data_IF_110674352635
#
_entry.id   IF_110674352635
#
_cell.length_a   1.000
_cell.length_b   1.000
_cell.length_c   1.000
_cell.angle_alpha   90.00
_cell.angle_beta   90.00
_cell.angle_gamma   90.00
#
_symmetry.space_group_name_H-M   'P 1'
#
loop_
_entity.id
_entity.type
_entity.pdbx_description
1 polymer ?
#
# COMPACT_ATOMS: atom_id res chain seq x y z
N UNK A 1 8.72 -16.68 -24.79
CA UNK A 1 7.14 -15.64 -23.92
C UNK A 1 6.68 -16.52 -22.81
N UNK A 2 5.93 -16.05 -21.69
CA UNK A 2 5.56 -16.82 -21.01
C UNK A 2 4.76 -16.98 -21.14
N UNK A 3 3.55 -17.94 -21.65
CA UNK A 3 2.39 -17.83 -21.83
C UNK A 3 0.77 -17.92 -20.58
N UNK A 4 1.53 -17.43 -19.63
CA UNK A 4 1.03 -16.76 -18.48
C UNK A 4 1.47 -15.66 -17.97
N UNK A 5 0.51 -14.81 -17.99
CA UNK A 5 0.81 -13.09 -17.95
C UNK A 5 -0.24 -13.36 -16.15
N UNK A 6 1.08 -12.11 -15.70
CA UNK A 6 0.55 -12.22 -14.07
C UNK A 6 -0.74 -11.01 -14.24
N UNK A 7 -1.15 -11.27 -12.92
CA UNK A 7 -2.50 -10.73 -13.31
C UNK A 7 -2.78 -9.63 -13.02
N UNK A 8 -3.30 -8.32 -13.20
CA UNK A 8 -3.13 -7.18 -13.45
C UNK A 8 -3.80 -6.31 -11.99
N UNK A 9 -2.92 -5.62 -11.36
CA UNK A 9 -3.61 -4.90 -10.16
C UNK A 9 -4.38 -4.25 -9.85
N UNK A 10 -5.37 -3.79 -9.26
CA UNK A 10 -6.22 -2.53 -9.31
C UNK A 10 -5.69 -1.75 -9.45
N UNK A 11 -6.66 -1.06 -11.13
CA UNK A 11 -6.71 0.24 -11.39
C UNK A 11 -7.19 1.42 -11.03
N UNK A 12 -6.58 1.61 -9.66
CA UNK A 12 -6.45 2.92 -9.00
C UNK A 12 -5.33 3.91 -8.43
N UNK A 13 -5.34 4.59 -8.21
CA UNK A 13 -4.05 5.56 -7.84
C UNK A 13 -3.65 5.02 -6.33
N UNK A 14 -2.85 4.64 -5.91
CA UNK A 14 -2.70 4.40 -4.38
C UNK A 14 -1.14 4.54 -3.85
N UNK A 15 -0.82 5.93 -4.36
CA UNK A 15 0.55 6.61 -3.77
C UNK A 15 0.99 6.83 -2.58
N UNK A 16 -0.38 7.65 -1.92
CA UNK A 16 0.11 7.96 -0.54
C UNK A 16 -1.33 7.38 0.20
N UNK A 17 -1.46 6.52 1.50
CA UNK A 17 -2.46 6.12 2.21
C UNK A 17 -1.88 7.24 3.36
N UNK A 18 -3.06 7.92 3.31
CA UNK A 18 -3.46 8.82 4.59
C UNK A 18 -3.90 8.40 5.80
N UNK A 19 -3.40 7.94 6.85
CA UNK A 19 -3.77 7.58 8.36
C UNK A 19 -4.05 8.66 9.18
N UNK A 20 -5.34 8.28 10.28
CA UNK A 20 -6.18 9.12 10.94
C UNK A 20 -6.40 8.77 12.16
N UNK A 21 -6.43 8.57 13.07
CA UNK A 21 -7.26 7.98 14.50
C UNK A 21 -8.60 8.08 14.20
N UNK A 22 -9.43 7.23 14.29
CA UNK A 22 -11.47 7.51 14.85
C UNK A 22 -11.49 8.20 15.97
N UNK A 23 -10.61 8.45 16.77
CA UNK A 23 -10.48 8.88 18.06
C UNK A 23 -11.00 10.40 18.14
N UNK A 24 -9.93 11.13 16.61
CA UNK A 24 -9.73 12.59 16.60
C UNK A 24 -10.64 13.05 15.30
N UNK A 25 -11.96 13.18 15.47
CA UNK A 25 -12.94 13.85 14.69
C UNK A 25 -12.18 15.07 13.86
N UNK A 26 -11.53 15.79 14.57
CA UNK A 26 -11.26 17.26 14.30
C UNK A 26 -10.38 17.04 12.43
N UNK A 27 -10.08 15.46 12.33
CA UNK A 27 -8.72 15.33 11.83
C UNK A 27 -9.64 15.00 10.19
N UNK A 28 -11.01 14.72 10.21
CA UNK A 28 -11.80 14.13 9.54
C UNK A 28 -11.74 14.60 7.78
N UNK A 29 -12.53 15.97 7.93
CA UNK A 29 -12.45 16.82 6.83
C UNK A 29 -10.84 17.78 6.13
N UNK A 30 -10.38 17.35 7.02
CA UNK A 30 -9.20 17.45 6.55
C UNK A 30 -8.32 16.63 5.82
N UNK A 31 -8.43 15.50 6.22
CA UNK A 31 -7.99 13.77 5.59
C UNK A 31 -8.79 14.41 3.97
N UNK A 32 -9.98 14.56 4.26
CA UNK A 32 -10.68 14.41 2.81
C UNK A 32 -10.27 15.19 2.06
N UNK A 33 -9.88 16.66 2.78
CA UNK A 33 -9.55 17.93 1.61
C UNK A 33 -7.94 17.38 1.03
N UNK A 34 -7.09 16.43 1.81
CA UNK A 34 -5.83 16.01 1.39
C UNK A 34 -5.75 15.85 -0.27
N UNK A 35 -4.32 15.99 -0.15
CA UNK A 35 -3.97 15.44 -1.54
C UNK A 35 -3.70 13.94 -1.19
N UNK A 36 -3.93 13.47 -0.85
CA UNK A 36 -3.87 11.80 -0.47
C UNK A 36 -4.46 11.00 -1.01
N UNK A 37 -4.47 9.68 -2.24
CA UNK A 37 -5.30 8.87 -2.58
C UNK A 37 -6.22 7.70 -1.89
N UNK A 38 -5.67 7.37 -1.00
CA UNK A 38 -6.32 6.57 0.12
C UNK A 38 -6.12 7.13 1.12
N UNK A 39 -7.47 7.26 1.73
CA UNK A 39 -7.85 7.69 3.41
C UNK A 39 -8.22 6.32 4.53
N UNK A 40 -7.14 6.60 5.40
CA UNK A 40 -7.22 5.24 6.45
C UNK A 40 -7.43 5.50 7.80
N UNK A 41 -8.98 5.65 7.89
CA UNK A 41 -9.67 5.40 9.70
C UNK A 41 -9.17 5.12 10.37
N UNK A 42 -8.87 4.87 11.53
CA UNK A 42 -7.92 4.01 12.16
C UNK A 42 -8.88 3.78 13.52
N UNK A 43 -8.91 2.27 14.06
CA UNK A 43 -9.52 1.88 15.13
C UNK A 43 -8.20 0.87 15.91
N UNK A 44 -7.35 0.83 15.44
CA UNK A 44 -6.20 -0.26 15.97
C UNK A 44 -5.36 0.57 16.74
N UNK A 45 -4.02 0.54 16.63
CA UNK A 45 -2.68 0.93 17.52
C UNK A 45 -2.68 2.67 17.61
N UNK A 46 -3.18 3.52 16.98
CA UNK A 46 -3.51 4.77 16.94
C UNK A 46 -4.97 5.00 18.28
N UNK A 47 -5.40 4.28 18.33
CA UNK A 47 -6.57 4.06 19.33
C UNK A 47 -6.48 3.49 20.53
N UNK A 48 -6.39 4.23 21.97
CA UNK A 48 -6.27 3.46 23.31
C UNK A 48 -7.66 2.51 23.51
N UNK A 49 -6.92 1.24 23.94
CA UNK A 49 -8.10 0.27 24.23
C UNK A 49 -9.84 1.09 25.04
N UNK A 50 -9.60 1.58 25.91
CA UNK A 50 -11.10 2.53 26.35
C UNK A 50 -11.68 3.30 25.59
N UNK A 51 -10.95 3.84 24.32
CA UNK A 51 -11.52 4.42 23.25
C UNK A 51 -12.17 4.11 21.90
N UNK A 52 -12.04 2.16 22.10
CA UNK A 52 -12.29 2.21 20.36
C UNK A 52 -13.40 2.15 20.19
N UNK A 53 -14.66 1.26 21.24
CA UNK A 53 -16.31 2.04 20.95
C UNK A 53 -17.24 3.29 20.20
N UNK A 54 -16.03 4.72 21.18
CA UNK A 54 -16.25 5.71 20.57
C UNK A 54 -15.67 6.13 19.23
N UNK A 55 -14.39 5.54 18.72
CA UNK A 55 -13.82 5.44 17.60
C UNK A 55 -14.48 4.92 16.32
N UNK A 56 -15.09 3.99 16.60
CA UNK A 56 -15.93 3.15 15.46
C UNK A 56 -17.23 3.85 15.65
N UNK A 57 -17.94 4.27 16.50
CA UNK A 57 -18.74 4.97 16.52
C UNK A 57 -18.71 6.41 15.58
N UNK A 58 -17.82 7.33 15.97
CA UNK A 58 -16.71 8.08 15.01
C UNK A 58 -16.91 7.86 13.53
N UNK A 59 -16.28 7.01 13.11
CA UNK A 59 -15.70 6.56 12.04
C UNK A 59 -17.01 6.15 11.13
N UNK A 60 -17.92 5.80 11.68
CA UNK A 60 -19.37 5.24 10.91
C UNK A 60 -20.23 6.41 10.41
N UNK A 61 -20.13 7.51 11.63
CA UNK A 61 -20.24 9.11 11.25
C UNK A 61 -19.91 9.48 10.35
N UNK A 62 -18.39 9.32 10.34
CA UNK A 62 -17.60 10.33 9.12
C UNK A 62 -17.59 9.78 7.93
N UNK A 63 -17.94 8.32 8.01
CA UNK A 63 -18.57 7.33 6.34
C UNK A 63 -19.33 8.21 5.83
N UNK A 64 -20.64 8.16 7.07
CA UNK A 64 -21.89 9.12 6.15
C UNK A 64 -22.16 10.21 6.45
N UNK A 65 -21.23 10.92 7.03
CA UNK A 65 -21.27 12.62 6.73
C UNK A 65 -20.31 13.42 6.20
N UNK A 66 -19.33 12.79 5.98
CA UNK A 66 -18.35 13.52 5.49
C UNK A 66 -18.12 13.42 4.00
N UNK A 67 -17.84 14.58 3.21
CA UNK A 67 -17.56 14.25 1.76
C UNK A 67 -16.39 14.12 1.06
N UNK A 68 -16.24 12.59 1.39
CA UNK A 68 -14.54 11.57 1.25
C UNK A 68 -14.20 12.25 -0.63
N UNK A 69 -14.59 12.86 -1.27
CA UNK A 69 -14.55 12.79 -2.94
C UNK A 69 -14.16 11.85 -3.12
N UNK A 70 -13.11 11.47 -3.99
CA UNK A 70 -12.77 10.49 -5.22
C UNK A 70 -11.67 9.91 -4.29
N UNK A 71 -11.63 9.55 -2.96
CA UNK A 71 -10.78 9.09 -2.13
C UNK A 71 -11.04 7.49 -1.92
N UNK A 72 -10.42 6.67 -1.98
CA UNK A 72 -10.32 5.53 -1.77
C UNK A 72 -10.84 5.27 0.02
N UNK A 73 -11.22 4.85 0.20
CA UNK A 73 -11.99 5.01 1.85
C UNK A 73 -11.74 3.80 2.52
N UNK A 74 -11.08 3.70 3.28
CA UNK A 74 -10.16 2.57 4.10
C UNK A 74 -10.57 2.71 5.31
N UNK A 75 -11.10 1.67 6.10
CA UNK A 75 -11.13 1.66 7.64
C UNK A 75 -9.83 0.35 8.38
N UNK A 76 -8.43 0.97 8.43
CA UNK A 76 -8.37 -0.38 9.75
C UNK A 76 -8.86 -0.89 10.84
N UNK A 77 -9.61 -1.82 10.86
CA UNK A 77 -10.26 -2.40 12.07
C UNK A 77 -8.82 -2.97 12.96
N UNK A 78 -9.81 -3.40 13.89
CA UNK A 78 -8.57 -4.40 15.17
C UNK A 78 -8.16 -5.63 14.46
N UNK A 79 -7.11 -6.19 15.00
CA UNK A 79 -6.58 -7.46 14.89
C UNK A 79 -7.36 -8.43 15.41
N UNK A 80 -7.41 -9.85 14.32
CA UNK A 80 -7.83 -10.59 14.46
C UNK A 80 -7.83 -11.34 16.25
N UNK A 81 -6.65 -10.90 16.97
CA UNK A 81 -6.30 -11.47 17.95
C UNK A 81 -6.90 -11.12 19.37
N UNK A 82 -7.38 -9.81 18.94
CA UNK A 82 -8.65 -8.88 20.14
C UNK A 82 -9.91 -9.11 20.34
N UNK A 83 -10.68 -8.80 21.14
CA UNK A 83 -11.97 -8.87 21.25
C UNK A 83 -12.84 -7.86 20.47
N UNK A 84 -12.10 -6.85 19.60
CA UNK A 84 -12.76 -5.87 18.85
C UNK A 84 -13.44 -6.04 17.30
N UNK A 85 -12.41 -6.63 16.81
CA UNK A 85 -12.31 -7.00 15.17
C UNK A 85 -13.85 -7.28 14.74
N UNK A 86 -14.57 -8.22 15.48
CA UNK A 86 -15.84 -8.77 14.77
C UNK A 86 -16.66 -7.38 14.63
N UNK A 87 -16.51 -6.88 16.16
CA UNK A 87 -17.41 -5.72 16.13
C UNK A 87 -17.40 -4.69 15.11
N UNK A 88 -15.66 -4.06 14.91
CA UNK A 88 -15.93 -3.38 13.78
C UNK A 88 -16.39 -3.58 12.25
N UNK A 89 -15.88 -4.84 12.26
CA UNK A 89 -16.63 -5.25 10.69
C UNK A 89 -17.94 -5.25 11.31
N UNK A 90 -19.14 -5.95 11.90
CA UNK A 90 -20.08 -6.01 11.85
C UNK A 90 -20.52 -4.15 11.73
N UNK A 91 -20.19 -3.40 13.00
CA UNK A 91 -21.18 -2.27 13.20
C UNK A 91 -20.96 -1.53 11.62
N UNK A 92 -19.00 -1.47 10.67
CA UNK A 92 -19.07 -0.76 9.89
C UNK A 92 -20.28 -1.22 8.46
N UNK A 93 -20.32 -2.86 8.32
CA UNK A 93 -21.05 -3.08 7.57
C UNK A 93 -22.25 -2.97 7.68
N UNK A 94 -22.75 -3.03 8.87
CA UNK A 94 -24.53 -2.55 8.75
C UNK A 94 -24.81 -1.47 8.99
N UNK A 95 -23.88 -0.61 9.64
CA UNK A 95 -24.65 1.11 10.11
C UNK A 95 -23.90 1.80 8.66
N UNK A 96 -22.39 1.88 7.94
CA UNK A 96 -21.73 3.01 7.50
C UNK A 96 -22.52 2.53 6.16
N UNK A 97 -22.81 3.82 5.26
CA UNK A 97 -23.11 4.20 3.63
C UNK A 97 -22.02 3.55 3.15
N UNK A 98 -22.62 3.25 1.35
CA UNK A 98 -22.12 2.55 0.59
C UNK A 98 -20.50 3.20 0.31
N UNK A 99 -20.64 4.66 1.30
CA UNK A 99 -19.22 5.34 1.04
C UNK A 99 -17.52 4.25 1.39
N UNK A 100 -18.27 3.38 1.93
CA UNK A 100 -16.81 2.51 2.36
C UNK A 100 -16.23 2.02 1.55
N UNK A 101 -15.16 1.52 1.15
CA UNK A 101 -14.50 0.94 0.44
C UNK A 101 -13.59 -0.09 0.51
N UNK A 102 -13.23 -0.20 1.59
CA UNK A 102 -11.65 -0.97 1.71
C UNK A 102 -12.07 -1.28 3.29
N UNK A 103 -11.55 -2.67 3.72
CA UNK A 103 -11.07 -2.54 5.28
C UNK A 103 -9.47 -3.42 4.63
N UNK A 104 -9.02 -2.30 5.89
CA UNK A 104 -7.49 -3.09 6.10
C UNK A 104 -7.40 -3.62 7.27
N UNK A 105 -6.71 -5.14 7.66
CA UNK A 105 -6.94 -5.71 8.51
C UNK A 105 -5.16 -6.27 8.72
N UNK A 106 -5.09 -5.63 9.85
CA UNK A 106 -3.52 -5.97 10.59
C UNK A 106 -3.20 -7.15 10.93
N UNK A 107 -2.08 -6.96 11.22
CA UNK A 107 -1.15 -8.42 11.89
C UNK A 107 -1.80 -9.73 11.06
N UNK A 108 -1.78 -9.80 9.90
CA UNK A 108 -2.56 -11.09 9.06
C UNK A 108 -1.00 -12.29 9.36
N UNK A 109 -1.13 -13.37 9.59
CA UNK A 109 -0.27 -14.58 9.84
C UNK A 109 -0.37 -15.05 8.64
N UNK A 110 -1.69 -15.56 8.45
CA UNK A 110 -1.73 -16.49 7.38
C UNK A 110 -3.03 -16.14 6.53
N UNK A 111 -3.08 -17.21 5.43
CA UNK A 111 -4.10 -17.12 4.66
C UNK A 111 -5.89 -17.07 5.18
N UNK A 112 -5.75 -18.13 6.17
CA UNK A 112 -7.11 -18.03 7.03
C UNK A 112 -7.41 -16.94 7.77
N UNK A 113 -6.64 -16.25 8.26
CA UNK A 113 -6.86 -14.86 8.79
C UNK A 113 -7.48 -13.59 7.84
N UNK A 114 -7.54 -13.92 6.73
CA UNK A 114 -8.01 -13.04 5.53
C UNK A 114 -8.94 -13.98 5.42
N UNK A 115 -9.45 -15.08 5.05
CA UNK A 115 -10.98 -15.51 4.66
C UNK A 115 -11.45 -15.73 5.97
N UNK A 116 -11.34 -15.58 6.90
CA UNK A 116 -12.43 -15.38 8.35
C UNK A 116 -13.09 -14.10 8.08
N UNK A 117 -12.05 -12.93 7.65
CA UNK A 117 -12.73 -11.49 7.55
C UNK A 117 -13.60 -11.26 6.61
N UNK A 118 -13.40 -12.36 5.44
CA UNK A 118 -14.05 -12.73 3.74
C UNK A 118 -15.01 -12.68 4.37
N UNK A 119 -15.20 -14.37 5.42
CA UNK A 119 -16.58 -14.76 5.54
C UNK A 119 -17.38 -13.98 6.22
N UNK A 120 -17.14 -13.24 7.27
CA UNK A 120 -18.11 -12.03 7.58
C UNK A 120 -18.14 -11.22 7.16
N UNK A 121 -17.59 -10.47 6.71
CA UNK A 121 -17.81 -9.55 5.43
C UNK A 121 -18.71 -9.72 4.51
N UNK A 122 -18.78 -10.85 3.98
CA UNK A 122 -19.35 -11.20 2.71
C UNK A 122 -20.59 -11.68 3.41
N UNK A 123 -21.08 -12.28 4.97
CA UNK A 123 -22.44 -12.96 5.36
C UNK A 123 -23.02 -11.47 5.45
N UNK A 124 -22.58 -10.68 6.05
CA UNK A 124 -22.62 -9.46 6.29
C UNK A 124 -23.28 -8.26 5.01
N UNK A 125 -22.81 -8.65 3.98
CA UNK A 125 -23.21 -7.78 2.93
C UNK A 125 -24.06 -8.42 2.44
N UNK A 126 -24.30 -9.52 2.10
CA UNK A 126 -25.73 -10.80 1.60
C UNK A 126 -26.66 -9.63 2.45
N UNK A 127 -26.72 -10.25 4.17
CA UNK A 127 -27.49 -9.80 4.42
C UNK A 127 -28.26 -8.37 4.46
N UNK A 128 -27.38 -7.46 4.49
CA UNK A 128 -27.46 -5.69 4.65
C UNK A 128 -28.17 -5.51 3.05
N UNK A 129 -27.88 -6.52 1.90
CA UNK A 129 -28.41 -6.33 0.61
C UNK A 129 -27.32 -4.97 0.22
N UNK A 130 -26.06 -5.13 0.23
CA UNK A 130 -25.03 -4.22 0.03
C UNK A 130 -24.71 -4.31 -1.27
N UNK A 131 -24.68 -3.32 -2.36
CA UNK A 131 -24.30 -3.25 -3.63
C UNK A 131 -22.95 -3.45 -3.89
N UNK A 132 -22.05 -2.89 -3.59
CA UNK A 132 -20.56 -2.28 -3.73
C UNK A 132 -19.81 -3.68 -2.38
N UNK A 133 -19.22 -3.74 -3.04
CA UNK A 133 -17.91 -4.48 -2.80
C UNK A 133 -17.54 -4.60 -1.74
N UNK A 134 -16.88 -4.67 -0.73
CA UNK A 134 -16.01 -3.82 -0.07
C UNK A 134 -14.58 -4.83 -0.07
N UNK A 135 -13.24 -3.92 -0.67
CA UNK A 135 -11.72 -4.14 -0.90
C UNK A 135 -11.63 -4.89 0.45
N UNK A 136 -10.70 -5.86 0.41
CA UNK A 136 -9.41 -5.64 1.77
C UNK A 136 -8.35 -5.00 1.56
N UNK A 137 -7.67 -4.86 2.17
CA UNK A 137 -5.86 -4.72 2.10
C UNK A 137 -5.38 -5.36 3.78
N UNK A 138 -4.19 -5.67 3.17
CA UNK A 138 -3.38 -6.57 5.13
C UNK A 138 -1.75 -5.69 5.08
N UNK A 139 -1.75 -5.98 6.42
CA UNK A 139 -0.69 -5.15 7.03
C UNK A 139 0.24 -6.33 6.81
N UNK A 140 1.37 -7.05 6.36
CA UNK A 140 2.28 -7.43 6.72
C UNK A 140 3.79 -7.07 7.72
N UNK A 141 2.99 -7.38 8.82
CA UNK A 141 3.79 -6.96 10.36
C UNK A 141 4.58 -7.65 11.34
N UNK A 142 4.69 -8.91 11.01
CA UNK A 142 5.03 -10.11 11.86
C UNK A 142 5.91 -10.61 11.12
N UNK A 143 6.72 -11.62 11.93
CA UNK A 143 7.71 -13.05 11.54
C UNK A 143 6.79 -13.65 10.37
N UNK A 144 5.29 -13.97 11.12
CA UNK A 144 4.63 -15.18 10.39
C UNK A 144 4.12 -14.76 9.11
N UNK A 145 3.30 -12.89 9.08
CA UNK A 145 3.02 -12.57 7.62
C UNK A 145 4.15 -12.67 7.21
N UNK A 146 5.69 -12.35 6.96
CA UNK A 146 6.23 -12.61 6.20
C UNK A 146 6.77 -13.88 5.41
N UNK A 147 6.72 -14.77 6.84
CA UNK A 147 7.05 -16.09 6.11
C UNK A 147 5.87 -17.06 5.10
N UNK A 148 4.98 -16.36 5.33
CA UNK A 148 3.62 -16.78 4.73
C UNK A 148 3.15 -15.60 3.62
N UNK A 149 3.63 -14.69 3.35
CA UNK A 149 3.55 -13.73 2.39
C UNK A 149 2.87 -14.37 0.65
N UNK A 150 2.88 -14.98 0.20
CA UNK A 150 2.76 -15.52 -0.97
C UNK A 150 1.12 -16.07 -0.49
N UNK A 151 1.15 -16.96 0.47
CA UNK A 151 -0.41 -17.85 0.40
C UNK A 151 -1.42 -16.59 1.19
N UNK A 152 -0.93 -15.27 1.74
CA UNK A 152 -1.93 -14.13 1.94
C UNK A 152 -2.09 -13.27 0.88
N UNK A 153 -0.99 -13.35 -0.09
CA UNK A 153 -1.52 -12.66 -1.35
C UNK A 153 -2.33 -13.51 -1.89
N UNK A 154 -2.71 -14.48 -1.85
CA UNK A 154 -3.58 -15.32 -2.87
C UNK A 154 -4.96 -15.38 -2.09
N UNK A 155 -5.16 -15.48 -0.63
CA UNK A 155 -6.24 -15.68 0.22
C UNK A 155 -7.55 -15.13 0.04
N UNK A 156 -7.81 -14.14 -0.48
CA UNK A 156 -9.25 -13.78 -1.32
C UNK A 156 -8.63 -12.93 -2.55
N UNK A 157 -10.10 -12.93 -3.18
CA UNK A 157 -10.24 -12.11 -4.27
C UNK A 157 -11.03 -10.85 -4.22
N UNK A 158 -10.72 -10.27 -2.59
CA UNK A 158 -11.18 -8.94 -2.63
C UNK A 158 -9.99 -8.46 -1.96
N UNK A 159 -8.38 -9.00 -2.11
CA UNK A 159 -7.21 -8.45 -1.41
C UNK A 159 -7.33 -7.59 -2.43
N UNK A 160 -6.56 -6.33 -3.02
CA UNK A 160 -6.16 -4.98 -3.84
C UNK A 160 -5.22 -5.00 -3.33
N UNK A 161 -3.98 -4.83 -1.88
CA UNK A 161 -3.09 -3.92 -1.23
C UNK A 161 -2.84 -5.04 -0.59
N UNK A 162 -1.06 -4.59 -0.06
CA UNK A 162 -0.35 -5.21 1.69
C UNK A 162 0.51 -4.31 1.66
N UNK A 163 0.73 -3.98 2.51
CA UNK A 163 1.30 -2.91 3.22
C UNK A 163 2.25 -3.88 4.17
N UNK A 164 3.85 -2.76 4.13
CA UNK A 164 4.73 -3.64 5.19
C UNK A 164 4.43 -2.92 6.73
N UNK A 165 4.64 -3.20 7.45
CA UNK A 165 4.06 -2.27 8.93
C UNK A 165 5.34 -2.45 9.19
N UNK A 166 6.81 -1.24 9.03
CA UNK A 166 8.14 -1.83 9.59
C UNK A 166 8.10 -1.55 10.93
N UNK A 167 7.12 -0.82 12.09
CA UNK A 167 7.52 -0.74 13.26
C UNK A 167 7.12 -2.17 14.10
N UNK A 168 6.33 -2.55 14.37
CA UNK A 168 5.75 -3.96 14.18
C UNK A 168 6.20 -5.18 13.77
N UNK A 169 6.99 -4.90 12.61
CA UNK A 169 7.38 -6.25 11.77
C UNK A 169 8.78 -6.25 12.64
N UNK A 170 9.56 -5.03 12.83
CA UNK A 170 10.70 -4.93 13.80
C UNK A 170 10.80 -5.33 14.77
N UNK A 171 9.60 -4.91 16.16
CA UNK A 171 9.33 -5.37 17.81
C UNK A 171 8.67 -7.35 17.32
N UNK A 172 8.13 -7.99 16.22
CA UNK A 172 7.98 -9.65 15.95
C UNK A 172 8.85 -9.99 15.51
N UNK A 173 9.83 -9.39 14.85
CA UNK A 173 11.39 -10.00 14.42
C UNK A 173 12.13 -9.84 15.52
N UNK A 174 12.26 -9.05 16.48
CA UNK A 174 13.10 -8.93 17.75
C UNK A 174 14.37 -8.15 17.34
N UNK A 175 13.79 -7.19 16.00
CA UNK A 175 15.38 -6.33 15.68
C UNK A 175 15.32 -5.62 17.04
N UNK A 176 17.09 -4.82 16.84
CA UNK A 176 17.14 -4.17 18.11
C UNK A 176 17.01 -2.50 17.15
N UNK A 177 15.55 -2.22 17.17
CA UNK A 177 15.66 -0.73 16.62
C UNK A 177 14.31 0.01 17.54
N UNK A 178 14.03 1.09 17.70
CA UNK A 178 13.33 1.93 18.25
C UNK A 178 12.69 3.31 17.38
N UNK A 179 13.13 3.54 16.01
CA UNK A 179 12.60 4.18 15.38
C UNK A 179 11.30 3.06 14.53
N UNK A 180 10.76 4.02 13.48
CA UNK A 180 9.90 3.55 12.68
C UNK A 180 10.28 3.46 10.86
N UNK A 181 10.52 2.70 10.67
CA UNK A 181 11.41 2.30 9.34
C UNK A 181 12.91 3.06 8.91
N UNK A 182 13.14 3.45 7.78
CA UNK A 182 14.51 4.49 7.79
C UNK A 182 15.73 3.31 7.88
N UNK A 183 16.50 4.17 7.84
CA UNK A 183 18.55 3.47 8.06
C UNK A 183 18.59 3.16 9.72
N UNK A 184 19.13 2.11 9.60
CA UNK A 184 19.52 1.67 11.07
C UNK A 184 20.89 1.60 11.20
N UNK A 185 21.60 2.63 12.49
CA UNK A 185 22.82 2.93 12.89
C UNK A 185 23.34 1.89 12.90
N UNK A 186 23.55 0.52 13.07
CA UNK A 186 23.91 -0.89 13.66
C UNK A 186 24.16 -1.57 12.20
N UNK A 187 23.16 -1.04 11.62
CA UNK A 187 23.17 -2.19 9.86
C UNK A 187 24.02 -1.38 8.93
N UNK A 188 25.32 -1.73 9.12
CA UNK A 188 26.50 -1.50 8.24
C UNK A 188 27.68 -2.74 8.02
N UNK A 189 27.97 -2.61 6.65
CA UNK A 189 29.94 -3.09 6.38
C UNK A 189 30.42 -2.13 6.82
N UNK A 190 31.84 -2.77 7.34
CA UNK A 190 33.34 -1.86 7.84
C UNK A 190 34.00 -2.47 6.65
N UNK A 191 34.58 -1.71 5.87
CA UNK A 191 35.53 -1.88 4.83
C UNK A 191 36.48 -0.43 4.99
N UNK A 192 38.16 -0.85 5.05
CA UNK A 192 38.83 0.07 5.56
C UNK A 192 39.10 1.30 6.53
N UNK A 193 37.76 0.86 7.12
CA UNK A 193 37.30 1.70 8.01
C UNK A 193 36.45 2.80 8.03
N UNK A 194 36.04 2.66 7.08
CA UNK A 194 34.74 3.35 6.94
C UNK A 194 33.57 2.25 6.76
N UNK A 195 32.89 3.26 7.67
CA UNK A 195 30.66 2.49 7.53
C UNK A 195 30.11 2.71 6.30
N UNK A 196 29.58 1.34 5.55
CA UNK A 196 28.70 1.43 4.36
C UNK A 196 27.31 1.18 4.92
N UNK A 197 26.32 1.79 4.86
CA UNK A 197 24.92 1.67 6.09
C UNK A 197 24.41 0.49 4.19
N UNK A 198 23.79 -0.57 5.10
CA UNK A 198 23.02 -1.44 3.95
C UNK A 198 21.40 -1.21 4.54
N UNK A 199 20.49 -1.95 3.18
CA UNK A 199 18.66 -1.70 3.85
C UNK A 199 18.59 -2.81 4.20
N UNK A 200 18.41 -2.92 6.00
CA UNK A 200 17.57 -3.88 6.70
C UNK A 200 16.15 -4.77 5.87
N UNK A 201 15.47 -3.97 5.34
CA UNK A 201 14.43 -3.86 5.00
C UNK A 201 14.29 -4.57 3.62
N UNK A 202 15.39 -4.81 2.73
CA UNK A 202 15.61 -5.40 1.63
C UNK A 202 14.57 -6.68 1.15
N UNK A 203 14.76 -7.81 2.24
CA UNK A 203 14.34 -8.59 2.22
C UNK A 203 12.46 -8.78 1.66
N UNK A 204 12.39 -8.65 3.49
CA UNK A 204 10.72 -8.16 3.48
C UNK A 204 10.07 -7.23 2.72
N UNK A 205 10.34 -5.97 1.77
CA UNK A 205 9.84 -5.44 1.08
C UNK A 205 10.10 -5.85 -0.27
N UNK A 206 10.68 -7.01 -0.69
CA UNK A 206 10.88 -7.58 -2.21
C UNK A 206 10.45 -8.85 -2.01
N UNK A 207 10.22 -9.33 -0.94
CA UNK A 207 9.17 -10.71 -0.57
C UNK A 207 8.00 -10.28 -1.03
N UNK A 208 7.30 -9.18 -0.09
CA UNK A 208 5.76 -8.17 -0.37
C UNK A 208 6.01 -7.76 -2.01
N UNK A 209 6.73 -7.50 -2.01
CA UNK A 209 6.72 -6.85 -3.80
C UNK A 209 6.57 -8.00 -4.86
N UNK A 210 6.98 -9.13 -4.72
CA UNK A 210 7.06 -10.45 -5.74
C UNK A 210 5.47 -11.17 -5.26
N UNK A 211 5.20 -11.47 -3.98
CA UNK A 211 3.91 -11.82 -3.80
C UNK A 211 3.18 -11.22 -4.13
N UNK A 212 2.57 -9.94 -4.19
CA UNK A 212 1.86 -9.10 -4.59
C UNK A 212 1.75 -8.81 -6.14
N UNK A 213 2.69 -8.92 -7.11
CA UNK A 213 2.69 -8.70 -8.05
C UNK A 213 2.70 -10.19 -8.58
N UNK A 214 2.48 -11.72 -8.32
CA UNK A 214 2.54 -12.92 -8.47
C UNK A 214 0.91 -13.25 -8.63
N UNK A 215 0.23 -12.13 -7.52
CA UNK A 215 -1.17 -12.30 -7.53
C UNK A 215 -2.22 -11.51 -7.74
N UNK A 216 -1.86 -10.27 -8.37
CA UNK A 216 -2.25 -8.90 -8.67
C UNK A 216 -2.97 -7.76 -7.78
N UNK A 217 -1.68 -7.67 -6.73
CA UNK A 217 -2.18 -6.62 -5.27
C UNK A 217 -0.98 -5.55 -5.49
N UNK A 218 -1.95 -4.80 -5.15
CA UNK A 218 -1.12 -3.45 -4.93
C UNK A 218 0.36 -3.55 -3.44
N UNK A 219 1.60 -3.68 -4.07
CA UNK A 219 2.69 -3.63 -2.79
C UNK A 219 2.84 -2.20 -2.35
N UNK A 220 2.66 -2.03 -1.22
CA UNK A 220 2.31 -0.42 -0.61
C UNK A 220 3.95 -0.87 0.90
N UNK A 221 4.37 0.50 1.02
CA UNK A 221 5.11 0.61 2.02
C UNK A 221 4.51 1.57 3.42
N UNK A 222 4.76 0.73 4.63
CA UNK A 222 4.49 1.39 5.47
C UNK A 222 4.86 2.56 6.41
N UNK A 223 4.60 2.74 7.19
CA UNK A 223 4.89 4.42 7.89
C UNK A 223 6.45 4.66 7.85
N UNK A 224 6.76 6.22 8.24
CA UNK A 224 8.20 6.17 8.59
C UNK A 224 7.84 7.53 9.46
N UNK A 225 8.64 7.47 10.57
CA UNK A 225 8.17 7.77 11.81
C UNK A 225 8.90 9.19 12.22
N UNK A 226 10.41 10.15 11.83
CA UNK A 226 10.56 10.42 11.98
C UNK A 226 10.08 12.16 10.56
N UNK A 227 9.41 12.72 11.87
CA UNK A 227 8.43 13.56 10.50
C UNK A 227 9.59 15.09 10.65
N UNK A 228 10.46 15.31 10.93
CA UNK A 228 11.27 16.11 11.10
C UNK A 228 12.66 15.39 9.46
N UNK A 229 12.34 14.70 9.33
CA UNK A 229 13.65 14.45 8.19
C UNK A 229 13.21 13.87 7.03
N UNK A 230 12.93 14.31 6.30
CA UNK A 230 11.83 14.92 4.89
C UNK A 230 12.61 14.01 4.02
N UNK A 231 13.94 14.36 4.08
CA UNK A 231 15.19 13.23 2.98
C UNK A 231 14.94 12.11 3.69
N UNK A 232 15.30 11.24 4.93
CA UNK A 232 15.03 10.11 4.79
C UNK A 232 13.82 9.63 4.35
N UNK A 233 12.56 10.10 4.89
CA UNK A 233 11.59 10.02 4.55
C UNK A 233 11.47 9.65 2.60
N UNK A 234 11.91 10.79 1.70
CA UNK A 234 12.35 10.25 0.63
C UNK A 234 12.97 9.47 0.24
N UNK A 235 13.93 9.25 1.06
CA UNK A 235 15.28 8.54 0.58
C UNK A 235 14.68 6.62 0.74
N UNK A 236 13.76 6.84 2.12
CA UNK A 236 12.74 5.37 2.14
C UNK A 236 11.64 5.35 1.07
N UNK A 237 10.78 6.16 0.56
CA UNK A 237 9.98 6.28 -0.57
C UNK A 237 10.37 5.71 -1.87
N UNK A 238 12.12 6.42 -2.30
CA UNK A 238 12.59 5.81 -3.10
C UNK A 238 13.10 4.43 -3.09
N UNK A 239 13.49 4.28 -2.17
CA UNK A 239 13.90 2.70 -1.84
C UNK A 239 12.43 1.86 -2.37
N UNK A 240 11.53 1.71 -1.42
CA UNK A 240 10.32 1.20 -1.73
C UNK A 240 10.09 1.38 -3.00
N UNK A 241 9.76 2.42 -3.75
CA UNK A 241 9.72 2.64 -5.47
C UNK A 241 10.23 2.14 -6.25
N UNK A 242 11.81 1.73 -5.90
CA UNK A 242 12.42 1.01 -6.50
C UNK A 242 12.52 -0.19 -6.78
N UNK A 243 11.94 -1.17 -5.71
CA UNK A 243 11.83 -1.96 -5.58
C UNK A 243 10.42 -2.41 -6.59
N UNK A 244 9.76 -1.76 -6.61
CA UNK A 244 8.73 -2.01 -7.34
C UNK A 244 6.89 -1.62 -6.19
N UNK A 245 6.97 -0.95 -4.96
CA UNK A 245 6.13 -0.52 -4.27
C UNK A 245 5.51 0.29 -5.20
N UNK A 246 4.21 0.80 -4.78
CA UNK A 246 3.20 1.69 -5.71
C UNK A 246 2.69 2.78 -4.70
N UNK A 247 3.54 2.94 -3.91
CA UNK A 247 2.79 3.84 -2.37
C UNK A 247 3.37 4.25 -1.50
N UNK A 248 3.06 5.21 -0.57
CA UNK A 248 3.56 4.76 0.48
C UNK A 248 2.74 5.14 1.71
N UNK A 249 2.86 4.77 3.20
CA UNK A 249 2.04 5.20 4.60
C UNK A 249 2.25 7.12 4.20
N UNK A 250 1.31 7.91 4.75
CA UNK A 250 1.51 9.17 5.32
C UNK A 250 0.71 9.12 6.89
N UNK A 251 1.41 9.39 7.75
CA UNK A 251 1.35 9.04 9.24
C UNK A 251 1.49 10.91 9.93
N UNK A 252 1.52 11.82 9.55
CA UNK A 252 1.73 12.96 9.10
C UNK A 252 1.90 13.65 7.91
N UNK A 253 0.70 14.99 8.01
CA UNK A 253 0.58 15.49 6.69
C UNK A 253 1.31 16.02 5.98
N UNK A 254 2.84 16.43 6.03
CA UNK A 254 4.04 16.64 5.20
C UNK A 254 4.34 15.37 4.64
N UNK A 255 4.10 14.72 4.98
CA UNK A 255 4.78 13.23 4.31
C UNK A 255 3.89 13.02 2.77
N UNK A 256 2.45 13.74 2.68
CA UNK A 256 1.60 13.11 1.67
C UNK A 256 2.26 13.82 0.19
N UNK A 257 2.83 15.21 0.44
CA UNK A 257 3.18 15.51 -0.58
C UNK A 257 4.61 15.08 -1.12
N UNK A 258 5.41 14.16 -0.16
CA UNK A 258 6.82 13.63 -0.48
C UNK A 258 6.22 11.84 -1.21
N UNK A 259 4.96 11.23 -0.78
CA UNK A 259 4.84 10.22 -0.97
C UNK A 259 4.24 10.44 -2.55
N UNK A 260 3.46 11.41 -2.37
CA UNK A 260 2.96 11.66 -3.89
C UNK A 260 4.13 12.38 -5.26
N UNK A 261 5.32 13.07 -4.97
CA UNK A 261 6.24 13.01 -5.16
C UNK A 261 7.17 11.95 -5.79
N UNK A 262 7.15 11.05 -5.21
CA UNK A 262 7.79 9.99 -5.24
C UNK A 262 7.51 8.72 -6.22
N UNK A 263 5.61 8.88 -5.26
CA UNK A 263 5.34 7.48 -6.63
C UNK A 263 4.64 8.33 -7.71
N UNK A 264 4.45 9.33 -8.20
CA UNK A 264 4.27 10.24 -9.15
C UNK A 264 5.66 9.97 -9.96
N UNK A 265 5.72 9.19 -11.72
CA UNK A 265 6.90 8.71 -12.61
C UNK A 265 6.84 10.72 -13.11
N UNK A 266 8.18 10.96 -13.11
CA UNK A 266 8.85 12.30 -13.77
C UNK A 266 8.13 12.71 -15.02
N UNK A 267 7.95 13.86 -15.68
CA UNK A 267 7.75 13.96 -17.11
C UNK A 267 9.06 13.21 -17.95
N UNK A 268 10.25 13.74 -17.43
CA UNK A 268 11.30 12.77 -18.34
C UNK A 268 11.22 11.48 -18.66
N UNK A 269 10.53 10.45 -17.24
CA UNK A 269 10.71 9.13 -17.14
C UNK A 269 9.34 9.12 -18.38
N UNK A 270 8.23 9.64 -18.01
CA UNK A 270 6.99 9.34 -18.78
C UNK A 270 7.70 9.79 -20.67
N UNK A 271 8.31 10.42 -20.72
CA UNK A 271 8.45 11.06 -21.86
C UNK A 271 9.48 9.99 -22.98
N UNK A 272 10.50 9.59 -21.57
CA UNK A 272 11.27 8.52 -21.80
C UNK A 272 10.82 7.40 -22.31
N UNK A 273 9.59 6.61 -21.35
CA UNK A 273 9.03 5.85 -21.73
C UNK A 273 8.08 5.64 -22.86
N UNK A 274 7.40 7.11 -23.16
CA UNK A 274 6.87 6.86 -24.74
C UNK A 274 7.93 6.73 -25.76
N UNK A 275 9.02 7.29 -25.65
CA UNK A 275 9.91 7.59 -26.76
C UNK A 275 10.40 5.73 -27.06
N UNK A 276 9.86 4.66 -25.81
CA UNK A 276 11.23 3.78 -25.94
C UNK A 276 9.71 2.47 -26.57
N UNK A 277 8.32 3.44 -26.16
CA UNK A 277 7.12 2.29 -26.89
C UNK A 277 7.10 2.87 -28.40
N UNK A 278 7.20 3.70 -28.75
CA UNK A 278 6.98 4.30 -30.01
C UNK A 278 8.78 3.66 -30.62
N UNK A 279 9.44 3.50 -30.61
CA UNK A 279 10.64 2.84 -31.00
C UNK A 279 10.47 1.31 -31.39
N UNK A 280 9.79 0.70 -30.17
CA UNK A 280 9.42 -0.43 -30.44
C UNK A 280 8.49 -0.98 -31.38
N UNK A 281 7.46 -0.21 -31.33
CA UNK A 281 6.03 -0.15 -32.72
C UNK A 281 6.50 0.16 -33.94
N UNK A 282 8.27 0.83 -34.01
CA UNK A 282 8.95 0.60 -35.29
C UNK A 282 9.54 -0.78 -35.36
N UNK A 283 10.28 -1.27 -34.56
CA UNK A 283 10.60 -2.09 -34.72
C UNK A 283 9.75 -3.55 -35.37
N UNK A 284 8.74 -3.50 -34.41
CA UNK A 284 7.56 -4.59 -34.55
C UNK A 284 7.07 -4.07 -35.80
N UNK A 285 7.04 -3.18 -36.86
CA UNK A 285 6.34 -3.27 -38.12
C UNK A 285 7.66 -3.46 -39.29
N UNK A 286 8.77 -3.32 -38.65
CA UNK A 286 9.75 -3.92 -39.23
C UNK A 286 10.03 -5.29 -39.32
N UNK A 287 9.60 -6.12 -38.76
CA UNK A 287 10.02 -7.23 -38.01
C UNK A 287 11.17 -7.88 -37.15
N UNK A 288 11.40 -6.58 -36.03
CA UNK A 288 12.31 -6.94 -35.69
C UNK A 288 11.67 -7.21 -34.02
N UNK A 289 12.66 -8.10 -33.17
CA UNK A 289 12.16 -8.39 -32.05
C UNK A 289 12.70 -7.69 -30.93
N UNK A 290 13.93 -6.62 -31.03
CA UNK A 290 14.27 -5.88 -30.34
C UNK A 290 14.91 -4.62 -31.36
N UNK A 291 15.28 -3.37 -30.52
CA UNK A 291 15.84 -2.11 -31.26
C UNK A 291 16.67 -1.53 -30.66
N UNK A 292 17.11 -0.73 -30.95
CA UNK A 292 18.46 0.39 -30.05
C UNK A 292 17.53 1.61 -29.20
N UNK A 293 17.67 1.84 -28.74
CA UNK A 293 17.13 3.54 -27.93
C UNK A 293 18.38 3.62 -27.49
N UNK A 294 19.19 5.15 -27.48
CA UNK A 294 20.15 6.07 -26.76
C UNK A 294 21.13 5.34 -26.79
N UNK A 295 21.62 3.90 -27.20
CA UNK A 295 22.69 3.34 -27.35
C UNK A 295 22.36 2.19 -26.70
N UNK A 296 21.32 1.58 -26.76
CA UNK A 296 20.83 0.48 -25.31
C UNK A 296 20.37 -0.15 -26.00
N UNK A 297 20.08 -1.55 -25.75
CA UNK A 297 19.52 -2.69 -26.91
C UNK A 297 17.83 -3.12 -25.61
N UNK A 298 16.57 -2.69 -26.05
CA UNK A 298 15.53 -2.08 -25.73
C UNK A 298 14.49 -3.75 -26.51
N UNK A 299 14.00 -4.59 -25.79
CA UNK A 299 13.12 -5.73 -26.07
C UNK A 299 12.02 -5.77 -25.39
N UNK A 300 11.08 -6.64 -25.52
CA UNK A 300 9.80 -6.75 -24.58
C UNK A 300 10.03 -6.34 -23.34
N UNK A 301 11.18 -7.16 -22.42
CA UNK A 301 10.89 -6.66 -20.94
C UNK A 301 10.98 -5.26 -20.99
N UNK A 302 12.09 -4.00 -21.73
CA UNK A 302 11.69 -3.00 -21.71
C UNK A 302 10.24 -1.94 -22.11
N UNK A 303 9.32 -2.70 -23.11
CA UNK A 303 8.28 -2.70 -23.14
C UNK A 303 7.44 -2.21 -22.11
N UNK A 304 7.33 -3.76 -21.02
CA UNK A 304 6.51 -3.61 -20.49
C UNK A 304 6.97 -2.73 -18.82
N UNK A 305 8.23 -2.55 -19.00
CA UNK A 305 8.57 -1.28 -18.15
C UNK A 305 8.16 -0.25 -18.44
N UNK A 306 8.16 0.26 -19.54
CA UNK A 306 7.86 1.77 -19.74
C UNK A 306 6.08 1.66 -19.96
N UNK A 307 5.49 0.68 -20.02
CA UNK A 307 4.26 0.17 -20.04
C UNK A 307 3.52 0.76 -18.82
N UNK A 308 4.22 0.42 -17.60
CA UNK A 308 4.11 0.60 -16.44
C UNK A 308 4.07 2.12 -16.16
N UNK A 309 4.83 2.40 -16.18
CA UNK A 309 5.21 4.14 -16.30
C UNK A 309 4.10 5.05 -17.05
N UNK A 310 3.87 4.75 -18.09
CA UNK A 310 2.74 5.85 -18.67
C UNK A 310 1.43 4.86 -18.32
N UNK A 311 1.05 4.10 -18.13
CA UNK A 311 -0.01 3.63 -17.39
C UNK A 311 -0.19 4.30 -16.17
N UNK A 312 0.75 4.41 -15.15
CA UNK A 312 0.67 4.99 -13.77
C UNK A 312 0.23 6.56 -13.84
N UNK A 313 1.18 7.41 -14.86
CA UNK A 313 1.23 8.34 -15.29
C UNK A 313 -0.23 9.16 -15.61
N UNK A 314 -1.33 8.31 -17.16
CA UNK A 314 -2.12 8.09 -17.19
C UNK A 314 -3.18 8.39 -16.27
N UNK A 315 -2.84 7.37 -15.22
CA UNK A 315 -4.04 6.78 -14.04
C UNK A 315 -4.17 7.94 -12.99
N UNK A 316 -3.20 8.57 -12.90
CA UNK A 316 -2.79 10.03 -12.04
C UNK A 316 -3.32 11.13 -12.99
N UNK A 317 -3.42 11.36 -14.22
CA UNK A 317 -3.91 12.29 -14.87
C UNK A 317 -5.60 12.52 -14.89
N UNK A 318 -6.10 10.91 -14.57
CA UNK A 318 -7.41 11.04 -14.70
C UNK A 318 -7.99 11.25 -13.66
N UNK A 319 -7.80 11.48 -12.20
CA UNK A 319 -8.25 11.73 -10.72
C UNK A 319 -9.04 13.39 -10.87
#
# INVERSE_FOLDING_TARGET
MSFRLQPTPPARPNRCQLFGPGSNTKLFAKMAASAADVINLDLEDSVAPTDKDMARANVIEAINTVDWGKKTLSVRINSLDTPYWYRDVVDLLEQASERLDQIMIPKVGCAADVYAVDALVTAVEAAKGRSKRIALEVIIESAAGIAHVEEIAAASPRLEAMSLGAADFAASMGMQTTGIGGTQENYYMLHEGQKHWSDPWHWAQTAIVAACRTHGILPVDGPFGDFSDDEGCRAQARRSATLGMVGKWAIHPKQIAISNEVFTPSDEAVAEAREILAAMEEAKKNGEGATVYKGRLVDIASIKQAEVIVRQSEMIASQ
#
